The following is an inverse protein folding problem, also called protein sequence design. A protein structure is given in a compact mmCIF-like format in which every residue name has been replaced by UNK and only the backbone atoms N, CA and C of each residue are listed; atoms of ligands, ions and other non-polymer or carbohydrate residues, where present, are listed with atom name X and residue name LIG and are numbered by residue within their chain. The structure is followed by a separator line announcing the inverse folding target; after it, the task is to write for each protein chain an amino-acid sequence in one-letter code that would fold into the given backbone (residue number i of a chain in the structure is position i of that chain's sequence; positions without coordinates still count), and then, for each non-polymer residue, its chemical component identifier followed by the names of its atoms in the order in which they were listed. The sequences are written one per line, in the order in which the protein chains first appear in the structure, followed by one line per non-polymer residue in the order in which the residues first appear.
data_IF_228962552793
#
_entry.id   IF_228962552793
#
_cell.length_a   1.000
_cell.length_b   1.000
_cell.length_c   1.000
_cell.angle_alpha   90.00
_cell.angle_beta   90.00
_cell.angle_gamma   90.00
#
_symmetry.space_group_name_H-M   'P 1'
#
loop_
_entity.id
_entity.type
_entity.pdbx_description
1 polymer ?
#
# COMPACT_ATOMS: atom_id res chain seq x y z
N UNK A 1 -15.16 11.62 32.52
CA UNK A 1 -16.07 12.70 31.30
C UNK A 1 -16.21 12.24 30.25
N UNK A 2 -17.19 12.43 29.18
CA UNK A 2 -17.17 12.25 27.94
C UNK A 2 -16.30 13.25 27.58
N UNK A 3 -15.83 13.29 26.38
CA UNK A 3 -15.37 14.19 25.28
C UNK A 3 -13.60 14.24 25.97
N UNK A 4 -13.07 13.90 27.17
CA UNK A 4 -11.58 14.45 27.27
C UNK A 4 -10.78 13.40 26.87
N UNK A 5 -11.11 12.81 25.12
CA UNK A 5 -9.88 12.32 24.47
C UNK A 5 -9.24 11.33 24.63
N UNK A 6 -10.39 10.55 25.77
CA UNK A 6 -9.67 8.91 25.95
C UNK A 6 -8.93 7.98 24.24
N UNK A 7 -10.38 8.23 23.78
CA UNK A 7 -10.13 7.46 22.50
C UNK A 7 -9.46 8.04 21.61
N UNK A 8 -8.92 8.99 21.43
CA UNK A 8 -7.33 9.55 20.55
C UNK A 8 -6.54 9.31 21.20
N UNK A 9 -6.57 9.78 22.56
CA UNK A 9 -5.34 8.87 23.04
C UNK A 9 -4.83 7.51 22.78
N UNK A 10 -5.70 6.71 22.61
CA UNK A 10 -5.61 5.19 22.12
C UNK A 10 -5.35 5.24 20.88
N UNK A 11 -5.94 6.11 19.94
CA UNK A 11 -5.61 6.01 18.85
C UNK A 11 -4.68 6.63 17.84
N UNK A 12 -3.82 7.66 18.31
CA UNK A 12 -2.72 8.38 18.58
C UNK A 12 -1.68 6.72 18.77
N UNK A 13 -1.61 6.72 20.16
CA UNK A 13 -0.62 5.50 20.57
C UNK A 13 -0.28 4.15 19.54
N UNK A 14 -1.73 3.76 18.94
CA UNK A 14 -1.48 2.69 18.02
C UNK A 14 -0.44 3.26 16.78
N UNK A 15 -1.00 4.46 16.31
CA UNK A 15 -0.47 4.55 15.56
C UNK A 15 1.05 5.24 15.74
N UNK A 16 1.62 5.55 16.83
CA UNK A 16 3.05 5.71 17.11
C UNK A 16 3.80 4.28 17.45
N UNK A 17 3.21 3.45 17.71
CA UNK A 17 3.35 2.16 17.89
C UNK A 17 3.49 1.18 16.54
N UNK A 18 2.91 1.63 15.43
CA UNK A 18 2.61 1.22 14.41
C UNK A 18 2.00 -0.03 14.52
N UNK A 19 0.83 -0.03 14.95
CA UNK A 19 0.35 -1.55 15.77
C UNK A 19 -1.56 -1.10 15.38
N UNK A 20 -2.21 -2.37 14.86
CA UNK A 20 -3.67 -2.51 14.11
C UNK A 20 -4.28 -2.03 15.31
N UNK A 21 -5.49 -1.40 14.77
CA UNK A 21 -6.21 -1.12 16.18
C UNK A 21 -7.67 -0.75 15.81
N UNK A 22 -8.73 -1.03 16.62
CA UNK A 22 -9.98 -1.18 16.59
C UNK A 22 -10.66 -0.22 17.86
N UNK A 23 -12.04 0.66 17.50
CA UNK A 23 -12.74 0.99 18.59
C UNK A 23 -14.30 0.25 17.90
N UNK A 24 -14.56 -0.47 19.72
CA UNK A 24 -15.33 -0.86 19.61
C UNK A 24 -16.28 -0.51 20.95
N UNK A 25 -17.45 -0.37 20.73
CA UNK A 25 -18.55 -0.07 22.06
C UNK A 25 -19.21 -1.40 22.65
N UNK A 26 -18.75 -1.35 23.72
CA UNK A 26 -18.99 -2.52 24.90
C UNK A 26 -20.69 -2.94 25.16
N UNK A 27 -21.86 -1.74 25.20
CA UNK A 27 -23.61 -2.38 24.62
C UNK A 27 -23.57 -3.56 23.84
N UNK A 28 -23.05 -3.16 22.49
CA UNK A 28 -23.39 -4.17 21.65
C UNK A 28 -23.56 -5.23 21.89
N UNK A 29 -22.54 -6.09 22.83
CA UNK A 29 -22.51 -7.42 23.25
C UNK A 29 -23.17 -7.72 24.18
N UNK A 30 -23.40 -6.42 24.93
CA UNK A 30 -24.69 -7.05 26.30
C UNK A 30 -25.88 -6.69 25.99
N UNK A 31 -26.02 -5.70 25.03
CA UNK A 31 -27.66 -5.36 24.75
C UNK A 31 -29.01 -6.26 23.89
N UNK A 32 -27.93 -7.65 23.53
CA UNK A 32 -28.05 -8.68 22.60
C UNK A 32 -27.89 -9.84 23.11
N UNK A 33 -28.77 -10.62 23.75
CA UNK A 33 -28.08 -12.07 23.88
C UNK A 33 -27.82 -12.68 22.57
N UNK A 34 -26.50 -13.32 23.05
CA UNK A 34 -25.30 -14.24 21.80
C UNK A 34 -26.28 -14.36 20.64
N UNK A 35 -26.12 -14.06 19.43
CA UNK A 35 -26.77 -14.34 17.92
C UNK A 35 -26.63 -13.68 16.93
N UNK A 36 -25.28 -12.55 16.98
CA UNK A 36 -25.29 -12.13 15.67
C UNK A 36 -23.78 -11.51 15.59
N UNK A 37 -23.10 -10.64 16.54
CA UNK A 37 -21.78 -9.78 16.61
C UNK A 37 -21.34 -10.07 17.87
N UNK A 38 -20.69 -12.08 18.33
CA UNK A 38 -19.41 -12.37 18.80
C UNK A 38 -18.34 -11.65 18.81
N UNK A 39 -18.25 -11.63 20.37
CA UNK A 39 -16.68 -11.03 20.97
C UNK A 39 -15.54 -11.19 20.00
N UNK A 40 -15.86 -12.77 19.20
CA UNK A 40 -15.10 -13.01 18.52
C UNK A 40 -14.64 -12.37 17.33
N UNK A 41 -15.41 -11.35 16.43
CA UNK A 41 -15.90 -10.45 15.49
C UNK A 41 -15.36 -9.32 15.97
N UNK A 42 -14.82 -9.02 17.20
CA UNK A 42 -13.61 -7.75 17.86
C UNK A 42 -11.84 -7.76 17.37
N UNK A 43 -12.29 -9.78 17.62
CA UNK A 43 -10.43 -9.86 17.28
C UNK A 43 -10.12 -9.94 15.59
N UNK A 44 -11.19 -10.96 15.06
CA UNK A 44 -11.34 -10.87 13.64
C UNK A 44 -11.18 -9.74 13.01
N UNK A 45 -11.81 -8.42 13.03
CA UNK A 45 -11.76 -7.03 12.75
C UNK A 45 -10.56 -6.33 12.80
N UNK A 46 -9.56 -6.85 14.11
CA UNK A 46 -8.44 -6.13 14.30
C UNK A 46 -7.34 -6.95 13.54
N UNK A 47 -7.53 -8.09 13.58
CA UNK A 47 -7.00 -9.05 12.26
C UNK A 47 -6.60 -8.52 10.87
N UNK A 48 -7.70 -8.06 10.58
CA UNK A 48 -7.81 -7.32 8.97
C UNK A 48 -7.32 -6.12 9.14
N UNK A 49 -7.58 -5.55 10.24
CA UNK A 49 -6.87 -4.03 10.18
C UNK A 49 -5.20 -3.52 10.19
N UNK A 50 -4.95 -5.35 10.62
CA UNK A 50 -3.17 -5.63 11.11
C UNK A 50 -2.98 -5.88 9.63
N UNK A 51 -3.87 -7.09 8.63
CA UNK A 51 -3.52 -7.59 7.29
C UNK A 51 -3.38 -6.23 6.21
N UNK A 52 -4.18 -5.19 6.91
CA UNK A 52 -4.23 -4.19 5.88
C UNK A 52 -3.12 -3.25 5.79
N UNK A 53 -2.38 -3.31 7.50
CA UNK A 53 -1.31 -2.28 7.70
C UNK A 53 -0.24 -3.46 7.52
N UNK A 54 -0.03 -4.42 7.44
CA UNK A 54 1.38 -5.03 6.55
C UNK A 54 0.89 -4.43 5.34
N UNK A 55 0.39 -5.30 4.54
CA UNK A 55 0.02 -5.29 3.38
C UNK A 55 0.91 -3.72 2.79
N UNK A 56 -0.20 -2.64 3.47
CA UNK A 56 0.17 -1.11 3.75
C UNK A 56 1.78 -1.03 3.16
N UNK A 57 2.52 -1.60 4.44
CA UNK A 57 4.15 -1.49 4.82
C UNK A 57 5.26 -2.17 3.21
N UNK A 58 4.66 -3.25 3.04
CA UNK A 58 4.94 -4.41 2.00
C UNK A 58 5.08 -3.33 1.11
N UNK A 59 4.11 -3.08 0.35
CA UNK A 59 3.88 -2.13 -0.81
C UNK A 59 4.91 -0.88 -0.76
N UNK A 60 4.83 0.20 0.07
CA UNK A 60 5.64 0.90 0.54
C UNK A 60 7.38 0.52 0.39
N UNK A 61 7.82 -0.39 0.93
CA UNK A 61 9.11 -0.90 0.82
C UNK A 61 9.19 -1.27 -0.58
N UNK A 62 8.32 -2.16 -1.09
CA UNK A 62 8.78 -2.37 -2.74
C UNK A 62 8.33 -1.56 -3.48
N UNK A 63 8.14 -0.44 -3.35
CA UNK A 63 7.67 0.73 -4.41
C UNK A 63 8.59 0.92 -4.76
N UNK A 64 9.74 0.81 -4.98
CA UNK A 64 11.06 1.31 -5.63
C UNK A 64 11.49 0.42 -7.04
N UNK A 65 11.35 -0.77 -6.70
CA UNK A 65 11.90 -2.17 -7.35
C UNK A 65 10.77 -2.21 -7.80
N UNK A 66 9.57 -1.88 -7.47
CA UNK A 66 8.36 -2.47 -8.93
C UNK A 66 8.01 -1.11 -9.46
N UNK A 67 8.74 -0.02 -9.48
CA UNK A 67 8.49 1.18 -10.02
C UNK A 67 9.61 1.08 -11.49
N UNK A 68 10.83 -0.10 -10.57
CA UNK A 68 11.93 -0.07 -11.87
C UNK A 68 11.24 -1.22 -12.91
N UNK A 69 10.59 -2.17 -12.24
CA UNK A 69 10.60 -3.53 -12.85
C UNK A 69 9.17 -2.76 -13.87
N UNK A 70 8.50 -2.12 -13.23
CA UNK A 70 6.98 -1.39 -14.52
C UNK A 70 7.76 -0.82 -15.58
N UNK A 71 9.16 0.19 -15.33
CA UNK A 71 9.12 0.91 -16.38
C UNK A 71 9.94 0.49 -17.04
N UNK A 72 11.32 -0.97 -16.96
CA UNK A 72 11.57 -1.81 -17.92
C UNK A 72 10.16 -2.88 -18.90
N UNK A 73 9.35 -2.95 -17.73
CA UNK A 73 8.05 -3.90 -18.81
C UNK A 73 8.02 -2.87 -20.24
N UNK A 74 7.12 -1.64 -19.14
CA UNK A 74 6.54 -0.73 -20.17
C UNK A 74 7.65 -0.26 -21.40
N UNK A 75 8.73 -0.17 -21.21
CA UNK A 75 9.74 0.24 -22.18
C UNK A 75 10.07 -1.23 -23.62
N UNK A 76 10.01 -2.23 -22.85
CA UNK A 76 10.04 -3.16 -23.55
C UNK A 76 8.81 -3.25 -24.65
N UNK A 77 7.74 -3.30 -23.72
CA UNK A 77 6.27 -3.24 -24.70
C UNK A 77 6.26 -1.96 -25.95
N UNK A 78 7.06 -1.12 -25.33
CA UNK A 78 7.11 0.37 -26.59
C UNK A 78 7.73 -0.10 -27.83
N UNK A 79 9.11 -0.95 -27.38
CA UNK A 79 10.15 -0.89 -28.58
C UNK A 79 9.36 -2.40 -29.41
N UNK A 80 8.74 -3.36 -28.66
CA UNK A 80 8.25 -3.98 -29.56
C UNK A 80 7.21 -3.55 -30.63
N UNK A 81 6.30 -2.70 -30.05
CA UNK A 81 5.13 -2.26 -30.82
C UNK A 81 5.91 -0.90 -32.03
N UNK A 82 7.07 -0.62 -32.12
CA UNK A 82 7.55 0.17 -33.21
C UNK A 82 8.86 -0.22 -33.71
N UNK A 83 9.58 -1.31 -34.23
CA UNK A 83 10.78 -2.02 -34.64
C UNK A 83 11.53 -1.04 -35.36
N UNK A 84 10.22 -0.60 -36.52
CA UNK A 84 11.23 0.30 -37.56
C UNK A 84 11.39 1.96 -37.49
N UNK A 85 11.08 1.76 -36.62
CA UNK A 85 11.09 3.85 -36.16
C UNK A 85 12.19 4.20 -35.29
N UNK A 86 12.79 3.06 -34.29
CA UNK A 86 13.84 3.46 -33.86
C UNK A 86 15.14 2.61 -33.57
N UNK A 87 15.18 1.90 -34.80
CA UNK A 87 16.31 1.15 -35.07
C UNK A 87 17.02 2.33 -35.66
N UNK A 88 16.74 3.56 -36.47
CA UNK A 88 17.12 5.02 -37.41
C UNK A 88 17.23 5.64 -36.54
N UNK A 89 16.12 5.77 -35.39
CA UNK A 89 16.80 6.66 -34.08
C UNK A 89 18.17 5.99 -33.12
N UNK A 90 18.17 5.10 -32.68
CA UNK A 90 19.46 4.66 -32.61
C UNK A 90 20.86 4.96 -33.42
N UNK A 91 20.44 4.64 -34.10
CA UNK A 91 21.53 4.95 -35.05
C UNK A 91 21.80 6.11 -35.33
N UNK A 92 21.15 7.22 -35.42
CA UNK A 92 20.96 8.73 -35.77
C UNK A 92 22.14 9.17 -34.52
N UNK A 93 21.48 8.59 -33.15
CA UNK A 93 22.01 9.50 -32.15
C UNK A 93 23.28 8.77 -31.67
N UNK A 94 23.79 7.75 -32.11
CA UNK A 94 25.29 6.69 -31.77
C UNK A 94 26.00 7.71 -32.78
N UNK A 95 25.35 8.48 -34.23
CA UNK A 95 26.73 8.70 -35.16
C UNK A 95 26.48 10.34 -34.96
N UNK A 96 25.59 10.72 -33.92
CA UNK A 96 25.54 12.34 -33.18
C UNK A 96 26.59 12.50 -31.98
N UNK A 97 26.60 11.46 -31.04
CA UNK A 97 27.80 11.61 -30.02
C UNK A 97 29.49 11.06 -30.55
N UNK A 98 29.21 10.58 -31.80
CA UNK A 98 31.05 10.50 -31.97
C UNK A 98 31.26 11.45 -32.97
N UNK A 99 30.94 12.50 -33.47
CA UNK A 99 30.97 13.80 -33.86
C UNK A 99 31.56 14.94 -32.91
N UNK A 100 31.23 14.47 -31.95
CA UNK A 100 31.21 15.44 -30.83
C UNK A 100 32.45 15.15 -29.85
N UNK A 101 33.49 14.22 -31.01
CA UNK A 101 34.51 14.14 -29.92
C UNK A 101 35.94 14.84 -30.49
#
# INVERSE_FOLDING_TARGET
PTGCGKSEIARRLAKLADAPFIKVEATKFTEVGYHGRDVDSIIKDLVENAILLVRQKLRERAASTIRQHVEAALLKLIMQQHPEEHAHALTSAAAAAEQNQ
#
